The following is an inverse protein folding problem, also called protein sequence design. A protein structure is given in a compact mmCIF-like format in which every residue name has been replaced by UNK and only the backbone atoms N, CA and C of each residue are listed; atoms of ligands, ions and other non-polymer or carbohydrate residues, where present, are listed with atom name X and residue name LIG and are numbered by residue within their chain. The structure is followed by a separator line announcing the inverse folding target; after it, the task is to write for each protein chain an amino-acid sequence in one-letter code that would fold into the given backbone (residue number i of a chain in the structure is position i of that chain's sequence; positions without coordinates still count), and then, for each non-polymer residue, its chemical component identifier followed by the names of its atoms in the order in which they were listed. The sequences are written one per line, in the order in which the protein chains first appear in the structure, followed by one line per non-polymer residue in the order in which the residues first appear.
data_IF_216635348801
#
_entry.id   IF_216635348801
#
_cell.length_a   1.000
_cell.length_b   1.000
_cell.length_c   1.000
_cell.angle_alpha   90.00
_cell.angle_beta   90.00
_cell.angle_gamma   90.00
#
_symmetry.space_group_name_H-M   'P 1'
#
loop_
_entity.id
_entity.type
_entity.pdbx_description
1 polymer ?
#
# COMPACT_ATOMS: atom_id res chain seq x y z
N UNK A 1 -54.29 6.44 -10.80
CA UNK A 1 -53.47 5.52 -11.64
C UNK A 1 -52.44 5.47 -11.77
N UNK A 2 -51.84 4.26 -10.64
CA UNK A 2 -50.30 4.29 -10.19
C UNK A 2 -49.39 3.70 -11.40
N UNK A 3 -48.41 4.40 -11.84
CA UNK A 3 -47.36 3.81 -12.70
C UNK A 3 -46.00 3.60 -12.06
N UNK A 4 -45.70 2.32 -11.75
CA UNK A 4 -44.59 1.70 -11.56
C UNK A 4 -43.85 1.78 -12.40
N UNK A 5 -42.46 2.42 -12.03
CA UNK A 5 -40.87 2.63 -12.09
C UNK A 5 -40.23 1.48 -12.22
N UNK A 6 -40.09 0.87 -13.49
CA UNK A 6 -38.81 -0.53 -13.03
C UNK A 6 -37.60 0.48 -12.70
N UNK A 7 -37.13 -0.26 -11.60
CA UNK A 7 -35.46 -0.39 -11.44
C UNK A 7 -34.74 -0.88 -12.55
N UNK A 8 -33.69 0.08 -12.91
CA UNK A 8 -32.31 -0.95 -13.58
C UNK A 8 -31.15 -1.63 -12.23
N UNK A 9 -31.19 -2.48 -13.09
CA UNK A 9 -29.95 -3.72 -13.14
C UNK A 9 -28.56 -3.42 -12.19
N UNK A 10 -28.23 -3.93 -11.09
CA UNK A 10 -27.28 -4.28 -10.17
C UNK A 10 -25.92 -4.53 -11.53
N UNK A 11 -25.12 -3.58 -10.91
CA UNK A 11 -23.98 -3.30 -11.17
C UNK A 11 -22.98 -3.86 -10.06
N UNK A 12 -22.34 -4.67 -9.58
CA UNK A 12 -21.56 -5.36 -8.68
C UNK A 12 -20.06 -4.36 -8.33
N UNK A 13 -19.87 -3.82 -7.52
CA UNK A 13 -19.17 -3.10 -7.16
C UNK A 13 -18.37 -3.29 -5.60
N UNK A 14 -17.57 -4.36 -5.63
CA UNK A 14 -17.57 -4.51 -4.41
C UNK A 14 -16.72 -3.74 -3.81
N UNK A 15 -16.07 -2.45 -4.29
CA UNK A 15 -15.83 -1.49 -3.55
C UNK A 15 -16.93 -0.90 -2.67
N UNK A 16 -18.52 -0.83 -3.19
CA UNK A 16 -19.81 -0.35 -2.35
C UNK A 16 -19.88 -1.53 -1.18
N UNK A 17 -19.47 -2.50 -1.18
CA UNK A 17 -19.53 -3.48 -0.23
C UNK A 17 -19.07 -3.27 1.19
N UNK A 18 -17.32 -2.90 1.50
CA UNK A 18 -16.75 -2.90 1.82
C UNK A 18 -17.30 -0.92 2.81
N UNK A 19 -18.10 0.06 1.69
CA UNK A 19 -18.43 0.75 2.92
C UNK A 19 -19.89 0.74 3.04
N UNK A 20 -20.86 -0.18 2.38
CA UNK A 20 -22.31 -0.23 3.16
C UNK A 20 -22.25 -1.10 4.59
N UNK A 21 -20.88 -1.86 4.82
CA UNK A 21 -21.20 -2.89 6.06
C UNK A 21 -20.72 -2.07 7.34
N UNK A 22 -19.93 -1.00 7.02
CA UNK A 22 -19.77 0.18 8.35
C UNK A 22 -20.68 0.70 8.67
N UNK A 23 -22.01 1.08 7.97
CA UNK A 23 -22.81 1.96 8.13
C UNK A 23 -24.67 1.54 8.76
N UNK A 24 -24.11 0.60 9.37
CA UNK A 24 -25.52 -0.87 9.55
C UNK A 24 -25.20 -0.89 11.75
N UNK A 25 -24.63 0.17 11.77
CA UNK A 25 -25.09 -0.04 13.60
C UNK A 25 -25.40 1.53 14.03
N UNK A 26 -27.11 0.95 14.30
CA UNK A 26 -28.48 1.61 14.89
C UNK A 26 -28.10 2.20 16.40
N UNK A 27 -27.34 2.78 15.76
CA UNK A 27 -27.37 3.89 17.18
C UNK A 27 -28.86 5.20 17.06
N UNK A 28 -29.88 4.96 17.65
CA UNK A 28 -30.40 5.71 18.56
C UNK A 28 -30.14 7.03 18.96
N UNK A 29 -29.71 8.42 18.29
CA UNK A 29 -29.10 9.67 18.45
C UNK A 29 -30.40 10.01 19.28
N UNK A 30 -29.94 9.87 20.90
CA UNK A 30 -30.74 10.83 21.73
C UNK A 30 -30.52 12.21 21.88
N UNK A 31 -31.50 13.44 21.35
CA UNK A 31 -31.51 14.81 21.22
C UNK A 31 -30.60 14.91 22.24
N UNK A 32 -29.49 15.84 22.03
CA UNK A 32 -28.58 16.39 23.10
C UNK A 32 -29.42 18.11 23.74
N UNK A 33 -29.83 17.58 24.58
CA UNK A 33 -30.49 18.67 25.78
C UNK A 33 -28.78 19.63 26.06
N UNK A 34 -29.10 20.95 25.49
CA UNK A 34 -28.45 22.34 25.62
C UNK A 34 -28.25 22.51 27.27
N UNK A 35 -27.85 22.47 28.05
CA UNK A 35 -28.00 22.39 29.75
C UNK A 35 -26.64 23.27 29.74
N UNK A 36 -26.44 24.72 29.32
CA UNK A 36 -25.24 25.60 29.42
C UNK A 36 -25.86 25.83 31.05
N UNK A 37 -25.32 25.76 32.07
CA UNK A 37 -24.74 26.30 33.72
C UNK A 37 -24.26 28.01 32.84
N UNK A 38 -25.38 28.69 33.08
CA UNK A 38 -24.66 30.26 33.02
C UNK A 38 -23.85 30.44 34.26
N UNK A 39 -22.76 30.77 34.05
CA UNK A 39 -21.73 31.15 35.20
C UNK A 39 -20.84 30.36 35.38
N UNK A 40 -19.79 30.39 35.21
CA UNK A 40 -18.59 29.92 35.87
C UNK A 40 -17.44 29.50 35.01
N UNK A 41 -16.35 29.75 34.87
CA UNK A 41 -15.17 29.61 34.81
C UNK A 41 -15.08 27.96 34.58
N UNK A 42 -14.87 27.12 33.67
CA UNK A 42 -14.72 26.02 33.22
C UNK A 42 -13.20 25.49 34.08
N UNK A 43 -13.42 24.79 34.75
CA UNK A 43 -11.69 24.47 35.33
C UNK A 43 -11.08 24.27 34.33
N UNK A 44 -9.75 24.92 33.82
CA UNK A 44 -9.01 24.77 32.60
C UNK A 44 -8.38 23.37 32.96
N UNK A 45 -8.80 22.29 32.33
CA UNK A 45 -8.57 20.52 32.67
C UNK A 45 -6.46 20.84 32.51
N UNK A 46 -6.00 20.56 33.48
CA UNK A 46 -4.33 20.79 33.56
C UNK A 46 -3.76 19.94 32.69
N UNK A 47 -4.16 18.87 31.64
CA UNK A 47 -3.31 18.01 30.73
C UNK A 47 -3.46 18.39 29.67
N UNK A 48 -4.11 19.96 28.97
CA UNK A 48 -3.94 20.03 27.71
C UNK A 48 -2.75 21.30 27.88
N UNK A 49 -1.55 20.74 27.70
CA UNK A 49 -0.41 21.53 27.19
C UNK A 49 -0.20 21.94 26.21
N UNK A 50 -0.71 23.26 25.96
CA UNK A 50 -0.98 23.74 24.80
C UNK A 50 0.59 24.17 24.55
N UNK A 51 1.01 22.74 23.12
CA UNK A 51 2.89 22.70 23.18
C UNK A 51 3.07 23.93 21.97
N UNK A 52 4.06 24.42 22.43
CA UNK A 52 4.64 25.59 21.62
C UNK A 52 4.61 25.09 20.15
N UNK A 53 4.92 25.84 19.18
CA UNK A 53 4.91 24.87 17.69
C UNK A 53 6.83 24.79 17.48
N UNK A 54 7.56 25.42 18.44
CA UNK A 54 8.50 24.79 18.71
C UNK A 54 8.73 23.21 19.49
N UNK A 55 8.03 23.33 20.14
CA UNK A 55 8.39 22.06 20.92
C UNK A 55 7.71 20.85 20.90
N UNK A 56 6.59 21.46 19.23
CA UNK A 56 6.40 20.22 18.38
C UNK A 56 7.08 19.62 17.26
N UNK A 57 7.74 20.55 16.61
CA UNK A 57 8.78 20.17 15.89
C UNK A 57 10.08 19.39 17.02
N UNK A 58 10.53 19.80 17.37
CA UNK A 58 11.27 18.97 18.61
C UNK A 58 11.26 17.31 18.58
N UNK A 59 9.36 17.47 19.18
CA UNK A 59 8.88 16.22 19.60
C UNK A 59 9.38 15.34 17.89
N UNK A 60 8.94 15.68 16.80
CA UNK A 60 9.28 15.59 15.26
C UNK A 60 10.39 15.14 15.00
N UNK A 61 11.15 15.79 15.57
CA UNK A 61 12.72 15.43 14.88
C UNK A 61 13.07 14.12 15.69
N UNK A 62 12.44 13.67 17.34
CA UNK A 62 13.21 12.30 17.99
C UNK A 62 12.42 11.41 16.98
N UNK A 63 10.77 11.49 16.53
CA UNK A 63 10.12 10.60 15.81
C UNK A 63 10.56 10.35 14.77
N UNK A 64 11.11 11.13 13.66
CA UNK A 64 12.08 10.88 12.97
C UNK A 64 13.53 9.95 12.73
N UNK A 65 14.43 10.41 14.04
CA UNK A 65 15.07 9.66 14.19
C UNK A 65 14.97 8.28 14.61
N UNK A 66 13.76 8.07 15.16
CA UNK A 66 14.13 6.40 16.22
C UNK A 66 13.39 6.00 14.87
N UNK A 67 12.84 6.26 13.52
CA UNK A 67 11.42 5.84 12.24
C UNK A 67 13.00 5.45 11.20
N UNK A 68 13.91 6.55 11.11
CA UNK A 68 15.02 6.08 10.35
C UNK A 68 15.94 4.87 10.74
N UNK A 69 16.19 5.31 11.88
CA UNK A 69 17.25 4.30 12.71
C UNK A 69 16.18 2.45 12.41
N UNK A 70 15.19 2.94 12.56
CA UNK A 70 14.73 1.11 12.22
C UNK A 70 14.88 1.21 11.37
N UNK A 71 14.92 1.30 9.93
CA UNK A 71 15.00 1.14 8.87
C UNK A 71 16.13 0.96 8.59
N UNK A 72 17.35 1.66 8.81
CA UNK A 72 19.01 1.65 8.58
C UNK A 72 19.18 0.37 9.86
N UNK A 73 18.75 -0.17 10.59
CA UNK A 73 18.78 -1.51 11.58
C UNK A 73 18.25 -2.64 10.46
N UNK A 74 16.82 -2.46 10.23
CA UNK A 74 16.20 -4.04 8.93
C UNK A 74 17.82 -3.64 7.65
N UNK A 75 17.83 -2.56 7.42
CA UNK A 75 18.52 -2.33 5.95
C UNK A 75 19.92 -3.14 6.60
N UNK A 76 20.40 -2.99 7.25
CA UNK A 76 22.11 -3.90 7.79
C UNK A 76 21.52 -5.25 7.61
N UNK A 77 20.79 -5.88 8.90
CA UNK A 77 20.09 -7.20 8.77
C UNK A 77 19.78 -7.81 7.68
N UNK A 78 19.03 -6.88 6.57
CA UNK A 78 18.88 -7.82 5.48
C UNK A 78 20.48 -8.15 4.38
N UNK A 79 21.35 -6.29 4.85
CA UNK A 79 22.82 -6.81 3.81
C UNK A 79 23.43 -8.12 4.64
N UNK A 80 23.30 -8.05 5.84
CA UNK A 80 24.29 -9.37 6.11
C UNK A 80 24.23 -10.54 5.89
N UNK A 81 22.42 -10.40 5.50
CA UNK A 81 22.03 -11.96 4.97
C UNK A 81 21.70 -11.57 3.21
N UNK A 82 22.87 -11.59 2.57
CA UNK A 82 22.61 -11.71 1.45
C UNK A 82 21.80 -12.73 0.59
N UNK A 83 22.27 -13.82 1.11
CA UNK A 83 22.12 -15.39 -0.02
C UNK A 83 20.62 -15.52 0.50
N UNK A 84 19.83 -14.96 1.65
CA UNK A 84 18.22 -15.41 1.57
C UNK A 84 17.59 -14.06 0.89
N UNK A 85 17.94 -12.72 0.84
CA UNK A 85 17.67 -11.71 0.02
C UNK A 85 17.51 -11.83 -1.52
N UNK A 86 18.87 -12.20 -1.69
CA UNK A 86 18.82 -12.44 -3.40
C UNK A 86 18.40 -14.01 -3.70
N UNK A 87 18.56 -14.75 -2.98
CA UNK A 87 18.28 -16.16 -3.65
C UNK A 87 16.86 -16.39 -3.77
N UNK A 88 15.98 -15.91 -2.23
CA UNK A 88 14.84 -16.05 -1.90
C UNK A 88 13.90 -15.66 -2.51
N UNK A 89 14.29 -14.21 -1.67
CA UNK A 89 13.23 -12.79 -2.48
C UNK A 89 13.33 -12.51 -3.99
N UNK A 90 14.81 -11.94 -4.37
CA UNK A 90 14.85 -11.37 -5.49
C UNK A 90 14.63 -12.45 -6.79
N UNK A 91 15.73 -13.39 -6.80
CA UNK A 91 15.26 -14.27 -7.78
C UNK A 91 14.24 -15.24 -7.86
N UNK A 92 13.39 -15.48 -6.59
CA UNK A 92 12.14 -16.41 -5.94
C UNK A 92 11.21 -15.74 -7.80
N UNK A 93 10.71 -14.63 -8.20
CA UNK A 93 10.07 -14.60 -9.26
C UNK A 93 10.56 -15.24 -10.68
N UNK A 94 12.15 -15.53 -10.66
CA UNK A 94 12.49 -15.72 -12.05
C UNK A 94 12.89 -17.35 -12.04
N UNK A 95 12.12 -18.38 -11.33
CA UNK A 95 11.97 -19.50 -10.98
C UNK A 95 10.91 -19.93 -11.49
N UNK A 96 10.62 -21.14 -12.40
CA UNK A 96 9.20 -21.73 -13.16
C UNK A 96 8.91 -22.63 -11.58
N UNK A 97 9.52 -22.75 -10.60
CA UNK A 97 8.70 -23.42 -9.32
C UNK A 97 8.30 -22.29 -8.62
N UNK A 98 8.40 -20.81 -8.64
CA UNK A 98 7.53 -20.09 -7.77
C UNK A 98 6.34 -20.29 -7.63
N UNK A 99 5.65 -20.16 -6.35
CA UNK A 99 4.56 -20.30 -5.85
C UNK A 99 3.02 -19.89 -7.26
N UNK A 100 3.36 -18.88 -7.76
CA UNK A 100 2.21 -18.47 -8.43
C UNK A 100 2.13 -18.86 -9.96
N UNK A 101 3.40 -19.35 -10.19
CA UNK A 101 3.33 -20.23 -11.23
C UNK A 101 2.63 -21.30 -11.39
N UNK A 102 2.75 -22.36 -10.20
CA UNK A 102 1.93 -23.62 -9.49
C UNK A 102 0.74 -23.40 -9.81
N UNK A 103 0.17 -22.37 -8.84
CA UNK A 103 -1.05 -21.85 -9.02
C UNK A 103 -1.98 -21.23 -10.01
N UNK A 104 -1.32 -20.93 -10.76
CA UNK A 104 -1.64 -20.59 -12.47
C UNK A 104 -1.60 -22.03 -13.40
N UNK A 105 -0.93 -22.57 -12.98
CA UNK A 105 -0.81 -24.18 -14.09
C UNK A 105 -2.10 -24.98 -13.71
N UNK A 106 -2.35 -24.96 -12.10
CA UNK A 106 -3.26 -25.43 -11.44
C UNK A 106 -4.94 -25.00 -12.07
N UNK A 107 -4.75 -23.92 -12.31
CA UNK A 107 -6.02 -23.29 -12.50
C UNK A 107 -6.30 -23.26 -13.72
N UNK A 108 -4.85 -23.26 -14.47
CA UNK A 108 -4.87 -23.86 -16.53
C UNK A 108 -5.61 -24.81 -16.60
N UNK A 109 -5.18 -25.92 -15.75
CA UNK A 109 -5.74 -27.19 -15.71
C UNK A 109 -7.35 -27.46 -15.40
N UNK A 110 -7.84 -25.95 -14.37
CA UNK A 110 -8.99 -26.39 -14.02
C UNK A 110 -9.96 -25.39 -15.15
N UNK A 111 -9.48 -24.95 -16.09
CA UNK A 111 -10.36 -24.05 -16.92
C UNK A 111 -9.80 -24.55 -18.62
N UNK A 112 -9.21 -25.59 -18.63
CA UNK A 112 -8.76 -26.43 -20.17
C UNK A 112 -7.96 -25.24 -20.89
N UNK A 113 -7.30 -24.07 -20.27
CA UNK A 113 -6.69 -23.08 -20.35
C UNK A 113 -5.32 -23.06 -20.70
N UNK A 114 -4.48 -24.49 -21.25
CA UNK A 114 -3.16 -24.19 -21.57
C UNK A 114 -1.90 -23.52 -21.65
N UNK A 115 -2.21 -22.12 -21.93
CA UNK A 115 -1.48 -20.87 -22.21
C UNK A 115 -1.20 -20.46 -20.50
N UNK A 116 -2.18 -20.67 -19.62
CA UNK A 116 -1.57 -20.60 -18.19
C UNK A 116 -0.49 -20.91 -17.39
N UNK A 117 0.02 -22.62 -17.90
CA UNK A 117 1.16 -22.73 -17.50
C UNK A 117 2.29 -22.55 -18.30
N UNK A 118 3.19 -21.62 -16.88
CA UNK A 118 4.37 -21.09 -17.41
C UNK A 118 5.42 -22.44 -17.22
N UNK A 119 5.76 -22.84 -18.17
CA UNK A 119 6.98 -24.17 -18.24
C UNK A 119 8.54 -23.81 -18.11
N UNK A 120 8.46 -22.63 -18.93
CA UNK A 120 10.19 -21.61 -19.22
C UNK A 120 9.93 -20.45 -19.18
N UNK A 121 10.91 -19.58 -18.78
CA UNK A 121 11.45 -18.24 -18.72
C UNK A 121 12.40 -18.07 -19.58
N UNK A 122 12.33 -17.85 -20.51
CA UNK A 122 13.37 -17.82 -21.77
C UNK A 122 13.93 -16.54 -21.59
N UNK A 123 14.88 -16.04 -20.57
CA UNK A 123 15.26 -14.79 -20.38
C UNK A 123 16.24 -14.81 -19.57
N UNK A 124 17.86 -14.21 -19.70
CA UNK A 124 19.00 -14.34 -19.23
C UNK A 124 18.95 -13.12 -18.42
N UNK A 125 19.71 -13.28 -16.71
CA UNK A 125 20.02 -12.06 -16.20
C UNK A 125 21.12 -11.96 -16.39
N UNK A 126 21.52 -10.73 -16.48
CA UNK A 126 23.24 -9.98 -17.30
C UNK A 126 23.45 -9.20 -15.96
N UNK A 127 24.35 -8.90 -15.61
CA UNK A 127 25.12 -7.51 -14.84
C UNK A 127 26.17 -6.90 -16.02
N UNK A 128 25.24 -5.98 -16.56
CA UNK A 128 26.22 -4.95 -17.89
C UNK A 128 26.98 -4.07 -17.15
N UNK A 129 26.97 -3.50 -15.90
CA UNK A 129 27.52 -2.23 -14.88
C UNK A 129 28.50 -3.00 -14.07
N UNK A 130 29.97 -2.62 -14.00
CA UNK A 130 30.72 -3.27 -13.14
C UNK A 130 30.42 -3.25 -11.85
N UNK A 131 29.99 -1.95 -11.28
CA UNK A 131 29.21 -2.13 -9.80
C UNK A 131 27.69 -2.55 -9.58
N UNK A 132 27.17 -3.04 -10.54
CA UNK A 132 25.51 -3.38 -10.66
C UNK A 132 25.23 -4.70 -9.85
N UNK A 133 26.05 -5.13 -9.54
CA UNK A 133 25.88 -6.06 -8.25
C UNK A 133 26.01 -5.42 -6.91
N UNK A 134 26.47 -4.72 -6.29
CA UNK A 134 26.99 -4.08 -5.35
C UNK A 134 25.92 -2.92 -5.13
N UNK A 135 25.44 -2.08 -6.55
CA UNK A 135 24.06 -1.45 -5.94
C UNK A 135 23.40 -2.28 -5.90
N UNK A 136 22.94 -3.15 -6.62
CA UNK A 136 21.51 -4.33 -6.24
C UNK A 136 21.58 -4.61 -4.82
N UNK A 137 22.48 -4.70 -4.26
CA UNK A 137 22.75 -5.13 -2.64
C UNK A 137 22.37 -4.09 -1.96
N UNK A 138 22.75 -2.99 -2.08
CA UNK A 138 22.47 -1.90 -1.20
C UNK A 138 21.05 -1.44 -1.25
N UNK A 139 20.46 -1.23 -2.64
CA UNK A 139 19.25 -0.95 -2.73
C UNK A 139 18.11 -1.93 -2.02
N UNK A 140 18.39 -3.28 -2.46
CA UNK A 140 17.71 -4.12 -2.14
C UNK A 140 17.64 -4.43 -0.89
N UNK A 141 18.60 -4.22 -0.35
CA UNK A 141 18.21 -4.34 1.41
C UNK A 141 17.89 -2.74 2.24
N UNK A 142 18.12 -1.58 1.86
CA UNK A 142 17.33 -0.46 1.63
C UNK A 142 16.09 -0.70 1.99
N UNK A 143 15.09 -1.53 0.48
CA UNK A 143 13.76 -1.50 0.30
C UNK A 143 13.31 -2.55 1.60
N UNK A 144 14.17 -3.48 1.53
CA UNK A 144 13.84 -4.67 2.45
C UNK A 144 13.53 -4.12 3.81
N UNK A 145 14.70 -3.18 4.06
CA UNK A 145 14.55 -2.41 5.51
C UNK A 145 13.74 -1.71 6.20
N UNK A 146 13.12 -0.96 4.72
CA UNK A 146 11.90 0.06 4.41
C UNK A 146 10.71 -1.09 4.96
N UNK A 147 10.93 -1.99 4.03
CA UNK A 147 9.34 -2.67 4.24
C UNK A 147 9.03 -3.45 5.49
N UNK A 148 10.27 -4.15 6.20
CA UNK A 148 10.14 -4.59 7.55
C UNK A 148 9.78 -3.46 8.89
N UNK A 149 10.74 -2.33 8.68
CA UNK A 149 10.88 -1.07 9.49
C UNK A 149 9.14 0.04 9.54
N UNK A 150 8.27 -0.98 8.10
CA UNK A 150 6.95 0.04 8.28
C UNK A 150 6.28 0.17 9.02
N UNK A 151 5.79 -1.65 9.78
CA UNK A 151 4.93 -1.60 10.94
C UNK A 151 5.18 -0.63 11.87
N UNK A 152 6.56 0.16 12.71
CA UNK A 152 7.39 0.55 13.42
C UNK A 152 7.37 2.08 13.29
N UNK A 153 8.10 2.38 11.66
CA UNK A 153 7.69 3.99 11.23
C UNK A 153 6.35 4.53 11.06
N UNK A 154 5.85 3.38 10.90
CA UNK A 154 4.21 4.07 10.63
C UNK A 154 3.97 4.41 12.23
N UNK A 155 3.91 3.54 12.99
CA UNK A 155 3.19 3.43 14.39
C UNK A 155 3.92 4.76 15.24
N UNK A 156 5.38 5.45 15.15
CA UNK A 156 6.48 6.09 15.38
C UNK A 156 5.76 7.62 14.92
N UNK A 157 5.20 7.76 13.68
CA UNK A 157 4.13 8.46 12.64
C UNK A 157 3.28 9.02 13.57
N UNK A 158 2.04 8.10 13.51
CA UNK A 158 1.16 8.03 14.21
C UNK A 158 1.16 8.43 15.89
N UNK A 159 1.87 7.94 16.35
CA UNK A 159 2.43 8.77 17.90
C UNK A 159 2.31 9.95 17.33
N UNK A 160 2.87 10.71 16.92
CA UNK A 160 3.12 12.17 16.82
C UNK A 160 2.09 12.58 16.27
N UNK A 161 1.05 12.33 15.12
CA UNK A 161 -0.32 12.78 15.09
C UNK A 161 -1.64 12.14 16.08
N UNK A 162 -1.39 11.42 16.69
CA UNK A 162 -2.39 11.36 17.62
C UNK A 162 -2.54 12.61 17.81
N UNK A 163 -1.93 12.87 18.82
CA UNK A 163 -2.33 14.47 19.69
C UNK A 163 -2.45 15.53 19.06
N UNK A 164 -2.74 15.98 18.06
CA UNK A 164 -3.37 16.50 17.07
C UNK A 164 -4.27 16.42 16.86
N UNK A 165 -5.50 15.03 16.93
CA UNK A 165 -6.68 14.97 16.51
C UNK A 165 -8.17 15.17 17.51
N UNK A 166 -8.93 15.87 17.18
CA UNK A 166 -9.83 15.17 18.41
C UNK A 166 -10.31 14.43 19.19
N UNK A 167 -10.69 14.41 20.31
CA UNK A 167 -10.88 13.35 21.06
C UNK A 167 -11.82 12.55 20.50
N UNK A 168 -13.10 12.51 19.58
CA UNK A 168 -13.77 11.95 18.93
C UNK A 168 -13.01 11.22 17.53
N UNK A 169 -12.44 11.78 16.72
CA UNK A 169 -11.11 10.98 16.07
C UNK A 169 -10.66 10.05 16.60
N UNK A 170 -9.61 10.64 17.90
CA UNK A 170 -8.92 9.96 18.40
C UNK A 170 -9.20 8.20 19.22
N UNK A 171 -10.56 8.38 19.37
CA UNK A 171 -11.10 6.80 19.34
C UNK A 171 -11.68 6.12 17.92
N UNK A 172 -11.99 6.76 17.04
CA UNK A 172 -12.13 5.79 15.63
C UNK A 172 -10.78 5.95 15.42
N UNK A 173 -9.39 6.31 15.27
CA UNK A 173 -7.95 5.59 15.26
C UNK A 173 -7.32 5.07 16.27
N UNK A 174 -8.19 4.50 17.08
CA UNK A 174 -7.58 3.81 17.86
C UNK A 174 -7.51 1.82 16.94
N UNK A 175 -6.47 1.67 16.44
CA UNK A 175 -6.12 0.41 15.67
C UNK A 175 -5.81 1.00 14.74
N UNK A 176 -5.70 2.15 14.15
CA UNK A 176 -5.34 2.45 13.03
C UNK A 176 -4.37 2.23 12.28
N UNK A 177 -3.03 2.09 13.05
CA UNK A 177 -1.85 1.05 12.99
C UNK A 177 -2.29 -0.30 12.66
N UNK A 178 -2.47 -0.75 13.12
CA UNK A 178 -2.78 -2.02 12.73
C UNK A 178 -3.59 -2.97 11.53
N UNK A 179 -4.65 -1.82 11.00
CA UNK A 179 -5.07 -1.62 10.01
C UNK A 179 -4.17 -1.14 8.81
N UNK A 180 -3.73 -0.02 8.14
CA UNK A 180 -2.52 0.46 7.64
C UNK A 180 -0.96 -0.98 7.73
N UNK A 181 -0.66 -0.87 8.63
CA UNK A 181 0.01 -2.28 8.85
C UNK A 181 -0.41 -3.41 8.05
N UNK A 182 -1.34 -4.28 8.28
CA UNK A 182 -1.75 -5.20 7.70
C UNK A 182 -2.40 -5.13 6.25
N UNK A 183 -2.88 -3.50 5.64
CA UNK A 183 -3.14 -3.31 4.48
C UNK A 183 -1.89 -3.07 3.52
N UNK A 184 -0.96 -2.54 4.07
CA UNK A 184 0.48 -2.48 3.14
C UNK A 184 0.91 -3.73 3.52
N UNK A 185 1.25 -4.61 4.33
CA UNK A 185 1.95 -5.99 3.66
C UNK A 185 0.87 -6.85 2.58
N UNK A 186 -0.34 -7.06 2.95
CA UNK A 186 -1.34 -7.29 1.81
C UNK A 186 -1.02 -6.63 0.46
N UNK A 187 -0.58 -5.66 0.39
CA UNK A 187 -0.39 -4.53 -0.99
C UNK A 187 0.84 -5.30 -1.46
N UNK A 188 1.72 -5.53 -0.09
CA UNK A 188 3.47 -5.51 -0.62
C UNK A 188 3.27 -7.36 -1.12
N UNK A 189 2.50 -8.05 -0.74
CA UNK A 189 2.52 -9.77 -0.58
C UNK A 189 2.16 -10.00 -2.13
N UNK A 190 0.56 -8.83 -2.54
CA UNK A 190 -0.21 -9.11 -3.72
C UNK A 190 0.54 -8.53 -4.98
N UNK A 191 1.64 -7.66 -4.93
CA UNK A 191 2.84 -7.06 -5.48
C UNK A 191 3.69 -8.14 -6.15
N UNK A 192 4.20 -8.29 -5.12
CA UNK A 192 5.29 -9.63 -4.92
C UNK A 192 4.98 -10.74 -5.85
N UNK A 193 3.82 -11.21 -5.16
CA UNK A 193 3.36 -12.73 -5.72
C UNK A 193 2.37 -13.43 -6.68
N UNK A 194 1.47 -11.54 -7.19
CA UNK A 194 1.11 -12.12 -8.16
C UNK A 194 1.35 -10.74 -9.59
N UNK A 195 1.49 -9.42 -9.34
CA UNK A 195 1.71 -8.88 -10.27
C UNK A 195 3.01 -8.94 -10.90
N UNK A 196 4.21 -8.79 -10.00
CA UNK A 196 5.79 -9.18 -10.19
C UNK A 196 5.59 -10.34 -11.25
N UNK A 197 5.52 -11.33 -10.70
CA UNK A 197 5.53 -12.57 -11.72
C UNK A 197 5.03 -12.67 -13.14
N UNK A 198 3.94 -11.98 -13.33
CA UNK A 198 3.22 -11.74 -13.96
C UNK A 198 3.33 -10.95 -15.07
N UNK A 199 4.25 -9.63 -14.47
CA UNK A 199 4.59 -9.03 -15.35
C UNK A 199 6.09 -9.45 -16.25
N UNK A 200 6.58 -10.35 -14.80
CA UNK A 200 8.00 -10.55 -15.55
C UNK A 200 7.83 -11.71 -16.31
N UNK A 201 6.61 -12.66 -16.47
CA UNK A 201 6.76 -13.66 -17.95
C UNK A 201 5.87 -12.98 -18.86
N UNK A 202 5.03 -11.88 -18.69
CA UNK A 202 4.67 -10.88 -20.05
C UNK A 202 6.02 -10.61 -20.75
N UNK A 203 6.85 -10.20 -19.73
CA UNK A 203 8.44 -9.18 -20.71
C UNK A 203 8.91 -10.53 -20.88
N UNK A 204 9.32 -11.23 -20.36
CA UNK A 204 10.14 -12.26 -20.90
C UNK A 204 9.62 -13.00 -21.95
N UNK A 205 8.11 -13.33 -22.40
CA UNK A 205 7.87 -13.78 -23.47
C UNK A 205 7.75 -12.65 -24.68
N UNK A 206 7.35 -11.51 -24.12
CA UNK A 206 7.68 -10.48 -25.14
C UNK A 206 8.54 -10.36 -26.58
N UNK A 207 7.98 -10.86 -27.45
CA UNK A 207 9.70 -10.86 -28.60
C UNK A 207 8.58 -10.35 -30.02
N UNK A 208 9.49 -9.07 -30.38
CA UNK A 208 8.75 -8.24 -31.63
C UNK A 208 9.42 -9.40 -32.95
N UNK A 209 10.50 -9.80 -32.96
CA UNK A 209 11.03 -11.08 -33.76
C UNK A 209 11.43 -12.09 -32.92
N UNK A 210 11.81 -13.28 -33.75
CA UNK A 210 12.20 -14.20 -32.68
C UNK A 210 13.59 -14.80 -33.39
N UNK A 211 14.38 -13.59 -33.91
CA UNK A 211 15.80 -13.40 -33.71
C UNK A 211 16.48 -12.38 -32.58
N UNK A 212 15.48 -11.99 -32.26
CA UNK A 212 15.96 -11.33 -31.05
C UNK A 212 16.17 -11.85 -29.55
N UNK A 213 17.15 -12.49 -28.56
CA UNK A 213 16.86 -13.09 -27.48
C UNK A 213 16.88 -11.92 -26.57
N UNK A 214 16.02 -12.11 -25.43
CA UNK A 214 15.93 -11.38 -24.20
C UNK A 214 16.98 -11.27 -23.07
N UNK A 215 17.64 -10.55 -22.95
CA UNK A 215 18.93 -10.49 -22.07
C UNK A 215 18.17 -9.01 -20.64
N UNK A 216 18.38 -9.32 -19.75
CA UNK A 216 17.75 -8.33 -18.64
C UNK A 216 18.66 -7.95 -17.92
N UNK A 217 18.50 -6.87 -17.68
CA UNK A 217 19.92 -6.16 -16.79
C UNK A 217 19.28 -5.94 -15.49
N UNK A 218 20.23 -7.03 -14.16
CA UNK A 218 19.63 -7.21 -12.79
C UNK A 218 19.20 -5.95 -12.22
N UNK A 219 20.17 -4.76 -12.66
CA UNK A 219 19.56 -3.42 -12.04
C UNK A 219 17.82 -2.87 -12.54
N UNK A 220 17.39 -3.09 -13.94
CA UNK A 220 16.21 -2.60 -14.46
C UNK A 220 15.15 -4.11 -13.85
N UNK A 221 15.63 -5.50 -13.89
CA UNK A 221 14.90 -6.24 -13.30
C UNK A 221 14.49 -5.85 -11.93
N UNK A 222 15.15 -5.38 -10.90
CA UNK A 222 15.41 -5.10 -9.67
C UNK A 222 14.42 -3.67 -9.31
N UNK A 223 14.45 -3.03 -10.16
CA UNK A 223 13.81 -1.46 -10.21
C UNK A 223 12.68 -2.13 -10.78
N UNK A 224 12.31 -2.99 -11.63
CA UNK A 224 10.85 -3.52 -11.63
C UNK A 224 10.24 -3.69 -10.82
N UNK A 225 10.70 -5.08 -9.81
CA UNK A 225 10.31 -5.78 -9.17
C UNK A 225 10.18 -4.81 -7.92
N UNK A 226 10.74 -3.90 -6.92
CA UNK A 226 10.39 -3.10 -6.21
C UNK A 226 9.69 -1.71 -6.80
N UNK A 227 9.52 -1.24 -7.82
CA UNK A 227 8.67 -0.19 -8.50
C UNK A 227 6.74 -1.15 -8.36
N UNK A 228 7.03 -2.32 -9.02
CA UNK A 228 5.52 -2.35 -8.66
C UNK A 228 5.40 -3.33 -7.20
N UNK A 229 6.44 -3.75 -6.71
CA UNK A 229 6.04 -4.49 -5.32
C UNK A 229 5.78 -3.17 -4.24
N UNK A 230 6.98 -2.19 -4.10
CA UNK A 230 6.12 -1.12 -3.60
C UNK A 230 5.15 -0.19 -3.39
N UNK A 231 4.38 -0.03 -5.04
CA UNK A 231 3.14 0.86 -5.52
C UNK A 231 2.28 -0.10 -4.98
N UNK A 232 2.51 -1.01 -5.25
CA UNK A 232 1.29 -2.09 -5.08
C UNK A 232 0.71 -1.77 -3.19
N UNK A 233 2.22 -2.16 -2.50
CA UNK A 233 2.04 -1.38 -0.96
C UNK A 233 1.34 -0.20 -0.75
N UNK A 234 1.52 1.11 -1.32
CA UNK A 234 1.35 2.42 -1.49
C UNK A 234 0.23 2.58 -1.59
N UNK A 235 -0.60 2.02 -2.82
CA UNK A 235 -1.99 2.26 -3.49
C UNK A 235 -3.17 1.03 -2.41
N UNK A 236 -2.81 -0.06 -1.91
CA UNK A 236 -3.35 -0.35 -0.76
C UNK A 236 -3.46 0.57 0.39
N UNK A 237 -2.82 1.53 0.91
CA UNK A 237 -3.10 2.88 1.31
C UNK A 237 -4.33 3.77 1.33
N UNK A 238 -4.56 3.77 0.42
CA UNK A 238 -5.62 4.50 -0.33
C UNK A 238 -6.41 4.85 0.28
N UNK A 239 -7.63 3.65 0.40
CA UNK A 239 -8.97 3.40 1.27
C UNK A 239 -8.89 3.54 2.71
N UNK A 240 -7.91 3.72 3.02
CA UNK A 240 -7.30 4.05 4.61
C UNK A 240 -7.00 5.80 4.72
N UNK A 241 -6.48 6.11 3.77
CA UNK A 241 -6.49 7.70 3.76
C UNK A 241 -7.46 8.39 3.17
N UNK A 242 -8.14 7.86 2.59
CA UNK A 242 -9.58 8.09 1.98
C UNK A 242 -10.97 8.23 3.33
N UNK A 243 -10.44 7.31 4.06
CA UNK A 243 -10.99 6.72 5.29
C UNK A 243 -10.86 8.22 6.12
N UNK A 244 -9.84 8.43 6.67
CA UNK A 244 -9.15 9.58 7.56
C UNK A 244 -9.61 10.78 7.07
N UNK A 245 -9.65 11.53 5.49
CA UNK A 245 -9.76 12.37 5.02
C UNK A 245 -11.35 12.49 5.04
N UNK A 246 -12.44 11.59 4.84
CA UNK A 246 -13.74 11.81 5.32
C UNK A 246 -14.07 11.72 6.60
N UNK A 247 -13.31 11.48 7.67
CA UNK A 247 -13.51 11.59 8.88
C UNK A 247 -13.25 13.29 9.84
N UNK A 248 -11.95 13.69 9.19
CA UNK A 248 -11.70 14.76 9.81
C UNK A 248 -12.85 16.07 8.73
N UNK A 249 -13.61 15.14 7.73
CA UNK A 249 -14.64 16.27 7.47
C UNK A 249 -14.12 16.93 6.33
N UNK A 250 -12.65 16.72 5.48
CA UNK A 250 -12.18 17.54 4.69
C UNK A 250 -12.92 16.77 3.38
N UNK A 251 -13.36 15.39 2.99
CA UNK A 251 -14.04 15.04 2.11
C UNK A 251 -15.29 14.47 2.72
N UNK A 252 -16.49 15.16 1.48
CA UNK A 252 -17.83 15.16 1.85
C UNK A 252 -18.08 14.19 0.54
N UNK A 253 -19.05 13.36 0.96
CA UNK A 253 -19.84 12.85 -0.42
C UNK A 253 -20.28 13.67 -1.66
N UNK A 254 -20.61 14.78 -1.21
CA UNK A 254 -20.99 15.52 -2.35
C UNK A 254 -19.76 16.02 -3.40
N UNK A 255 -18.75 16.17 -2.52
CA UNK A 255 -17.54 16.44 -3.31
C UNK A 255 -16.76 15.16 -4.07
N UNK A 256 -17.21 14.21 -3.23
CA UNK A 256 -16.15 12.82 -3.87
C UNK A 256 -17.12 12.61 -5.56
N UNK A 257 -18.46 12.66 -5.39
CA UNK A 257 -19.24 12.67 -6.38
C UNK A 257 -18.77 13.57 -7.81
N UNK A 258 -18.61 14.97 -7.24
CA UNK A 258 -18.23 16.22 -8.16
C UNK A 258 -16.93 15.56 -8.80
N UNK A 259 -15.65 15.32 -7.86
CA UNK A 259 -14.35 15.06 -8.39
C UNK A 259 -13.98 14.31 -8.94
N UNK A 260 -15.17 13.12 -8.84
CA UNK A 260 -15.08 11.48 -9.63
C UNK A 260 -14.34 11.87 -11.11
N UNK A 261 -14.68 12.52 -11.74
CA UNK A 261 -13.69 12.81 -12.68
C UNK A 261 -11.94 12.92 -13.00
N UNK A 262 -12.15 13.78 -12.15
CA UNK A 262 -10.06 14.41 -12.18
C UNK A 262 -9.85 12.75 -10.89
N UNK A 263 -10.11 12.04 -9.95
CA UNK A 263 -9.88 11.11 -9.86
C UNK A 263 -9.57 9.57 -10.61
N UNK A 264 -9.96 9.46 -11.50
CA UNK A 264 -9.90 8.90 -12.78
C UNK A 264 -8.89 8.95 -13.51
N UNK A 265 -8.79 10.32 -13.52
CA UNK A 265 -7.20 11.07 -14.23
C UNK A 265 -6.53 10.71 -13.59
N UNK A 266 -6.62 11.04 -12.30
CA UNK A 266 -5.15 10.83 -11.31
C UNK A 266 -4.68 9.46 -11.46
N UNK A 267 -5.87 8.41 -11.09
CA UNK A 267 -5.26 7.15 -11.24
C UNK A 267 -4.74 6.54 -12.26
N UNK A 268 -5.23 6.82 -13.70
CA UNK A 268 -4.38 6.61 -15.01
C UNK A 268 -3.19 7.00 -14.85
N UNK A 269 -3.08 8.36 -14.65
CA UNK A 269 -1.91 8.75 -14.19
C UNK A 269 -0.75 7.90 -13.87
N UNK A 270 -0.76 7.71 -12.14
CA UNK A 270 -0.51 6.96 -11.19
C UNK A 270 0.13 5.80 -11.69
N UNK A 271 -1.05 4.93 -12.50
CA UNK A 271 -1.05 3.69 -13.26
C UNK A 271 -0.15 3.22 -14.04
N UNK A 272 -0.14 5.07 -15.37
CA UNK A 272 0.90 4.94 -16.01
C UNK A 272 2.06 5.34 -15.30
N UNK A 273 2.14 6.45 -14.55
CA UNK A 273 3.69 5.96 -13.90
C UNK A 273 4.33 4.46 -13.29
N UNK A 274 3.51 3.82 -12.36
CA UNK A 274 4.19 3.07 -11.73
C UNK A 274 4.09 1.61 -12.84
N UNK A 275 3.27 1.57 -14.51
CA UNK A 275 3.60 0.33 -15.17
C UNK A 275 5.13 0.90 -16.18
N UNK A 276 6.08 -0.74 -15.50
CA UNK A 276 7.76 -0.27 -16.34
C UNK A 276 7.42 0.04 -17.35
N UNK A 277 7.96 1.25 -18.21
CA UNK A 277 8.52 1.50 -19.57
C UNK A 277 9.70 1.15 -20.10
#
# INVERSE_FOLDING_TARGET
MYGRGTLPAKSSNIAYICICMTLQSNDTVKPYQDNWPEDGEQPANPEEKEMSFLDHLEELRWHIIRSVGSIFLFAILAFTNQHLVFHVILLGPTRTDFWTYRMLCKLGDAVDAAGLCVNKLDFILQSRQVGGQFTTAITTSAVIGLVCAFPYAFWEVWRFIKPGLYPAERRAARGATFFVTLLFMMGILFGYYIISPLTINFLSNYKIDPSIANEFDILSYFSTLVTLTLSCGLMFQLPIVAFFLSKAGVIHPALMREYRKHAYIVILVLAAIITPS
#
